data_IF_370900466705
#
_entry.id   IF_370900466705
#
_cell.length_a   1.000
_cell.length_b   1.000
_cell.length_c   1.000
_cell.angle_alpha   90.00
_cell.angle_beta   90.00
_cell.angle_gamma   90.00
#
_symmetry.space_group_name_H-M   'P 1'
#
loop_
_entity.id
_entity.type
_entity.pdbx_description
1 polymer ?
#
# COMPACT_ATOMS: atom_id res chain seq x y z
N UNK A 1 -15.00 -6.27 8.28
CA UNK A 1 -15.80 -7.39 7.39
C UNK A 1 -14.78 -7.43 5.97
N UNK A 2 -14.14 -8.47 5.72
CA UNK A 2 -13.26 -8.94 4.95
C UNK A 2 -13.63 -8.81 3.46
N UNK A 3 -13.20 -8.07 2.48
CA UNK A 3 -13.58 -7.95 1.10
C UNK A 3 -12.33 -9.23 0.54
N UNK A 4 -13.56 -10.12 -0.12
CA UNK A 4 -12.34 -11.27 -0.89
C UNK A 4 -12.80 -10.71 -2.68
N UNK A 5 -11.89 -11.04 -2.94
CA UNK A 5 -12.31 -11.61 -4.32
C UNK A 5 -11.53 -12.09 -5.36
N UNK A 6 -11.54 -12.61 -6.49
CA UNK A 6 -11.11 -13.70 -7.23
C UNK A 6 -9.86 -13.01 -8.42
N UNK A 7 -8.50 -13.27 -8.03
CA UNK A 7 -7.71 -12.92 -9.09
C UNK A 7 -7.19 -13.76 -9.93
N UNK A 8 -8.10 -14.48 -10.88
CA UNK A 8 -8.22 -15.25 -11.87
C UNK A 8 -8.45 -16.40 -11.39
N UNK A 9 -6.79 -17.38 -10.94
CA UNK A 9 -6.89 -18.85 -10.23
C UNK A 9 -7.12 -18.57 -8.36
N UNK A 10 -6.34 -17.38 -7.78
CA UNK A 10 -5.88 -17.00 -6.53
C UNK A 10 -7.37 -16.28 -6.05
N UNK A 11 -7.58 -16.68 -4.91
CA UNK A 11 -8.02 -15.87 -3.99
C UNK A 11 -7.57 -14.51 -3.25
N UNK A 12 -7.95 -13.66 -3.38
CA UNK A 12 -7.48 -12.01 -2.78
C UNK A 12 -8.20 -11.62 -1.57
N UNK A 13 -7.89 -11.17 -0.38
CA UNK A 13 -8.28 -11.04 0.68
C UNK A 13 -8.20 -8.89 1.47
N UNK A 14 -8.77 -8.20 1.05
CA UNK A 14 -8.54 -7.11 1.09
C UNK A 14 -8.87 -7.10 3.34
N UNK A 15 -7.36 -6.39 3.94
CA UNK A 15 -7.51 -6.76 5.22
C UNK A 15 -7.99 -5.55 5.93
N UNK A 16 -8.51 -4.84 6.17
CA UNK A 16 -8.90 -3.28 6.63
C UNK A 16 -8.47 -3.55 7.79
N UNK A 17 -7.11 -2.30 7.96
CA UNK A 17 -6.49 -2.50 9.58
C UNK A 17 -6.95 -1.22 10.17
N UNK A 18 -7.52 -0.57 9.40
CA UNK A 18 -8.27 0.59 10.46
C UNK A 18 -8.14 2.18 8.90
N UNK A 19 -8.52 3.05 10.01
CA UNK A 19 -8.37 4.31 9.53
C UNK A 19 -8.94 5.43 9.96
N UNK A 20 -8.81 6.84 9.42
CA UNK A 20 -8.46 8.08 9.87
C UNK A 20 -9.46 8.77 8.71
N UNK A 21 -9.75 10.18 9.36
CA UNK A 21 -10.21 11.38 8.68
C UNK A 21 -9.41 12.47 8.62
N UNK A 22 -8.82 12.63 7.21
CA UNK A 22 -7.37 13.71 6.88
C UNK A 22 -8.34 14.86 6.45
N UNK A 23 -7.21 16.21 6.34
CA UNK A 23 -7.62 17.02 5.72
C UNK A 23 -7.41 16.68 3.93
N UNK A 24 -8.56 17.36 3.34
CA UNK A 24 -8.24 17.69 1.73
C UNK A 24 -6.72 17.79 1.06
N UNK A 25 -6.09 18.55 2.00
CA UNK A 25 -4.95 19.33 1.81
C UNK A 25 -3.28 18.46 2.34
N UNK A 26 -3.99 17.37 2.80
CA UNK A 26 -2.76 16.09 3.22
C UNK A 26 -3.11 14.86 1.55
N UNK A 27 -4.61 14.90 1.09
CA UNK A 27 -4.59 13.58 0.42
C UNK A 27 -3.88 14.38 -0.83
N UNK A 28 -3.91 16.07 -1.11
CA UNK A 28 -3.74 16.48 -2.52
C UNK A 28 -3.05 17.73 -1.99
N UNK A 29 -1.82 17.66 -2.18
CA UNK A 29 -0.49 18.82 -2.12
C UNK A 29 -0.91 20.11 -2.69
N UNK A 30 -1.28 21.29 -2.02
CA UNK A 30 -1.78 22.66 -2.33
C UNK A 30 -2.87 22.50 -3.17
N UNK A 31 -3.96 22.07 -2.42
CA UNK A 31 -5.52 22.52 -2.43
C UNK A 31 -6.14 23.10 -2.23
N UNK A 32 -6.65 23.70 -3.14
CA UNK A 32 -7.44 25.27 -3.64
C UNK A 32 -9.17 24.68 -3.64
N UNK A 33 -9.43 25.09 -2.77
CA UNK A 33 -10.99 24.92 -2.34
C UNK A 33 -11.66 25.91 -4.10
N UNK A 34 -11.69 26.22 -4.68
CA UNK A 34 -12.31 27.01 -6.09
C UNK A 34 -11.71 26.08 -7.13
N UNK A 35 -10.86 25.02 -6.83
CA UNK A 35 -9.98 24.24 -8.08
C UNK A 35 -10.79 22.89 -8.02
N UNK A 36 -10.18 22.30 -6.64
CA UNK A 36 -10.61 20.84 -6.43
C UNK A 36 -11.76 20.65 -5.92
N UNK A 37 -12.11 22.05 -4.98
CA UNK A 37 -12.99 21.56 -4.08
C UNK A 37 -14.87 20.70 -4.83
N UNK A 38 -14.65 21.27 -6.27
CA UNK A 38 -16.13 20.84 -7.03
C UNK A 38 -15.92 19.52 -6.89
N UNK A 39 -14.82 18.45 -6.96
CA UNK A 39 -14.71 16.78 -7.03
C UNK A 39 -14.77 16.53 -5.70
N UNK A 40 -13.87 17.32 -4.82
CA UNK A 40 -13.60 17.02 -3.27
C UNK A 40 -15.03 16.81 -2.63
N UNK A 41 -15.73 17.74 -2.74
CA UNK A 41 -16.83 18.41 -1.67
C UNK A 41 -17.42 16.96 -1.28
N UNK A 42 -17.99 16.12 -2.81
CA UNK A 42 -19.05 14.94 -2.40
C UNK A 42 -18.16 13.54 -1.49
N UNK A 43 -17.23 14.03 -1.07
CA UNK A 43 -16.54 12.94 -0.39
C UNK A 43 -15.91 13.57 0.78
N UNK A 44 -16.68 14.24 1.42
CA UNK A 44 -16.21 15.43 2.53
C UNK A 44 -17.35 14.62 3.47
N UNK A 45 -16.94 14.70 4.95
CA UNK A 45 -17.88 14.48 6.03
C UNK A 45 -18.46 15.67 6.65
N UNK A 46 -19.25 15.39 7.92
CA UNK A 46 -19.90 16.84 8.11
C UNK A 46 -18.43 17.84 8.70
N UNK A 47 -17.28 17.55 8.65
CA UNK A 47 -16.13 18.56 9.39
C UNK A 47 -15.23 18.64 8.33
N UNK A 48 -15.59 18.06 7.16
CA UNK A 48 -14.67 18.84 5.81
C UNK A 48 -13.55 17.46 5.81
N UNK A 49 -13.62 16.73 6.61
CA UNK A 49 -12.09 16.25 5.90
C UNK A 49 -12.97 14.86 4.54
N UNK A 50 -11.64 14.13 4.32
CA UNK A 50 -11.67 12.73 3.94
C UNK A 50 -11.58 11.02 4.61
N UNK A 51 -12.26 10.92 4.42
CA UNK A 51 -12.02 9.20 4.88
C UNK A 51 -10.94 8.76 4.36
N UNK A 52 -10.12 8.23 5.13
CA UNK A 52 -8.66 7.22 4.82
C UNK A 52 -8.77 6.22 5.49
N UNK A 53 -8.94 4.91 4.41
CA UNK A 53 -8.50 3.32 5.34
C UNK A 53 -7.32 3.52 4.99
N UNK A 54 -6.67 2.32 5.82
CA UNK A 54 -5.40 1.28 6.00
C UNK A 54 -5.88 0.24 5.50
N UNK A 55 -5.43 -0.33 4.66
CA UNK A 55 -5.49 -2.14 4.15
C UNK A 55 -4.49 -2.66 3.37
N UNK A 56 -4.44 -3.82 4.38
CA UNK A 56 -3.52 -4.88 3.49
C UNK A 56 -4.14 -5.82 2.37
N UNK A 57 -2.93 -6.61 1.83
CA UNK A 57 -3.78 -7.41 0.98
C UNK A 57 -3.01 -8.93 1.12
N UNK A 58 -3.91 -10.16 1.47
CA UNK A 58 -3.49 -11.20 1.50
C UNK A 58 -3.95 -11.61 -0.10
N UNK A 59 -3.16 -12.86 -0.33
CA UNK A 59 -3.43 -13.81 -1.45
C UNK A 59 -2.53 -14.84 -1.58
N UNK A 60 -3.57 -16.16 -2.08
CA UNK A 60 -3.59 -17.59 -1.60
C UNK A 60 -2.91 -18.19 -2.93
N UNK A 61 -1.79 -17.50 -2.80
CA UNK A 61 -0.77 -18.15 -3.89
C UNK A 61 -0.72 -19.80 -3.74
N UNK A 62 -0.52 -20.13 -4.52
CA UNK A 62 0.18 -21.93 -4.96
C UNK A 62 0.82 -22.41 -3.96
N UNK A 63 2.35 -21.23 -3.91
CA UNK A 63 3.15 -21.90 -3.12
C UNK A 63 2.99 -21.49 -2.22
N UNK A 64 1.83 -20.88 -1.41
CA UNK A 64 1.76 -20.56 -0.02
C UNK A 64 1.06 -18.79 0.28
N UNK A 65 0.36 -18.53 1.48
CA UNK A 65 -0.17 -17.29 1.53
C UNK A 65 1.07 -15.92 1.46
N UNK A 66 0.98 -15.01 0.43
CA UNK A 66 1.72 -14.10 0.45
C UNK A 66 0.82 -12.37 0.90
N UNK A 67 1.50 -12.29 1.64
CA UNK A 67 1.07 -11.10 2.08
C UNK A 67 1.38 -9.85 1.96
N UNK A 68 0.87 -8.68 1.54
CA UNK A 68 1.35 -7.26 1.05
C UNK A 68 1.21 -6.30 2.17
N UNK A 69 1.63 -5.60 2.48
CA UNK A 69 1.98 -4.98 3.97
C UNK A 69 1.00 -5.45 5.10
N UNK A 70 1.57 -5.36 6.27
CA UNK A 70 1.04 -5.57 7.35
C UNK A 70 0.46 -4.53 8.06
N UNK A 71 -0.02 -3.54 8.10
CA UNK A 71 -0.79 -2.43 8.77
C UNK A 71 -0.26 -1.44 10.21
N UNK A 72 -0.63 -1.02 10.39
CA UNK A 72 0.23 -0.05 11.64
C UNK A 72 0.62 -0.86 12.86
N UNK A 73 -0.09 -2.15 13.04
CA UNK A 73 0.52 -3.31 14.30
C UNK A 73 0.40 -2.48 15.51
N UNK A 74 1.42 -2.50 16.18
CA UNK A 74 1.58 -1.81 17.28
C UNK A 74 2.29 -0.09 17.86
N UNK A 75 2.69 0.09 16.09
CA UNK A 75 2.22 1.78 16.09
C UNK A 75 1.45 2.95 15.89
N UNK A 76 0.00 2.20 15.77
CA UNK A 76 -1.20 2.90 15.73
C UNK A 76 -1.38 3.93 17.05
N UNK A 77 -0.81 3.97 17.70
CA UNK A 77 -0.91 4.98 18.56
C UNK A 77 -2.51 5.21 18.77
N UNK A 78 -2.79 6.59 18.99
CA UNK A 78 -4.19 6.74 19.32
C UNK A 78 -5.11 6.99 17.74
N UNK A 79 -4.19 6.28 16.68
CA UNK A 79 -5.55 5.96 15.41
C UNK A 79 -6.25 4.62 16.06
N UNK A 80 -6.98 4.68 14.89
CA UNK A 80 -8.04 3.43 14.61
C UNK A 80 -6.97 2.54 13.93
N UNK A 81 -6.58 1.10 13.81
CA UNK A 81 -5.58 0.48 13.45
C UNK A 81 -4.92 -0.43 13.95
N UNK A 82 -4.41 -1.25 13.34
CA UNK A 82 -3.65 -2.85 13.80
C UNK A 82 -4.42 -3.46 13.82
N UNK A 83 -5.49 -3.76 12.95
CA UNK A 83 -6.10 -5.23 13.13
C UNK A 83 -5.76 -6.05 11.91
N UNK A 84 -4.82 -5.85 11.37
CA UNK A 84 -4.16 -6.92 9.84
C UNK A 84 -4.16 -8.34 10.88
N UNK A 85 -3.85 -8.62 12.12
CA UNK A 85 -3.43 -9.70 12.54
C UNK A 85 -4.78 -10.49 13.30
N UNK A 86 -5.88 -9.51 13.28
CA UNK A 86 -7.25 -9.87 13.73
C UNK A 86 -7.93 -10.65 12.64
N UNK A 87 -8.37 -9.98 11.54
CA UNK A 87 -8.33 -10.26 10.21
C UNK A 87 -7.84 -11.18 9.52
N UNK A 88 -6.24 -11.95 9.59
CA UNK A 88 -5.70 -12.77 8.91
C UNK A 88 -6.44 -14.29 9.78
N UNK A 89 -6.57 -13.70 11.11
CA UNK A 89 -7.10 -15.06 12.49
C UNK A 89 -8.96 -15.26 12.02
N UNK A 90 -9.37 -13.96 11.55
CA UNK A 90 -10.54 -13.84 11.00
C UNK A 90 -10.72 -15.12 9.74
N UNK A 91 -9.83 -15.03 9.58
CA UNK A 91 -9.58 -16.06 7.66
C UNK A 91 -8.91 -17.15 8.19
N UNK A 92 -8.58 -17.59 9.51
CA UNK A 92 -8.18 -18.80 9.75
C UNK A 92 -6.53 -19.47 9.32
N UNK A 93 -6.11 -17.99 8.93
CA UNK A 93 -4.85 -18.20 8.61
C UNK A 93 -3.73 -17.53 9.65
N UNK A 94 -2.93 -17.85 10.01
CA UNK A 94 -1.78 -17.79 11.06
C UNK A 94 -0.48 -16.85 10.55
N UNK A 95 0.41 -16.54 11.75
CA UNK A 95 1.53 -15.83 11.07
C UNK A 95 2.91 -16.99 10.32
N UNK A 96 2.84 -17.79 11.13
CA UNK A 96 3.35 -18.82 10.08
C UNK A 96 3.10 -19.63 9.21
N UNK A 97 1.66 -19.59 8.60
CA UNK A 97 0.96 -19.73 7.32
C UNK A 97 1.47 -18.71 5.95
N UNK A 98 2.02 -17.70 6.56
CA UNK A 98 2.59 -16.72 5.60
C UNK A 98 4.17 -17.25 4.99
N UNK A 99 3.84 -17.24 3.89
CA UNK A 99 5.36 -17.48 3.14
C UNK A 99 6.19 -16.40 2.42
N UNK A 100 5.89 -15.49 2.12
CA UNK A 100 6.30 -14.30 1.51
C UNK A 100 5.27 -13.08 2.02
N UNK A 101 6.08 -11.58 2.34
CA UNK A 101 5.60 -10.50 2.93
C UNK A 101 6.32 -9.88 1.49
N UNK A 102 5.86 -9.23 1.18
CA UNK A 102 6.10 -7.84 -0.07
C UNK A 102 5.58 -6.99 0.95
N UNK A 103 6.81 -5.69 1.04
CA UNK A 103 6.97 -4.45 1.79
C UNK A 103 6.73 -3.81 0.67
N UNK A 104 5.45 -3.18 0.24
CA UNK A 104 5.38 -1.93 -0.66
C UNK A 104 6.21 -0.50 -0.50
N UNK A 105 5.89 -0.45 0.65
CA UNK A 105 7.13 0.88 1.23
C UNK A 105 7.22 1.02 2.83
N UNK A 106 7.66 1.83 3.45
CA UNK A 106 8.53 1.97 4.83
C UNK A 106 7.45 2.74 5.98
N UNK A 107 6.26 3.33 4.66
CA UNK A 107 5.18 3.73 6.15
C UNK A 107 4.93 3.26 7.26
N UNK A 108 4.30 3.50 8.37
CA UNK A 108 3.64 2.75 9.13
C UNK A 108 3.04 2.25 9.23
N UNK A 109 2.05 2.60 8.44
CA UNK A 109 0.81 1.74 7.89
C UNK A 109 0.88 0.57 7.08
N UNK A 110 2.04 0.51 6.75
CA UNK A 110 2.49 -0.75 6.16
C UNK A 110 3.34 -1.82 6.52
N UNK A 111 4.37 -1.06 7.24
CA UNK A 111 5.61 -2.23 7.67
C UNK A 111 5.03 -2.69 9.13
N UNK A 112 4.29 -1.69 10.03
CA UNK A 112 3.99 -1.49 11.84
C UNK A 112 3.47 -3.01 12.43
N UNK A 113 2.77 -3.49 11.43
CA UNK A 113 2.43 -4.39 11.81
C UNK A 113 3.35 -6.11 11.39
N UNK A 114 4.46 -5.26 11.21
CA UNK A 114 5.68 -6.64 10.63
C UNK A 114 6.59 -6.91 11.97
N UNK A 115 6.13 -5.82 13.10
CA UNK A 115 6.82 -6.28 14.71
C UNK A 115 5.70 -6.88 15.59
N UNK A 116 5.83 -8.15 16.35
CA UNK A 116 5.32 -8.46 17.31
C UNK A 116 5.04 -7.83 18.51
N UNK A 117 4.36 -7.91 19.69
CA UNK A 117 4.79 -7.38 20.67
C UNK A 117 6.33 -7.10 21.75
N UNK A 118 6.78 -8.21 21.49
CA UNK A 118 8.27 -8.03 22.02
C UNK A 118 9.40 -7.23 20.78
N UNK A 119 9.03 -6.41 19.79
CA UNK A 119 9.82 -6.39 18.71
C UNK A 119 10.50 -7.29 17.93
N UNK A 120 9.85 -8.71 17.71
CA UNK A 120 10.38 -10.08 17.28
C UNK A 120 9.41 -9.79 15.41
N UNK A 121 9.95 -10.26 14.34
CA UNK A 121 9.17 -10.20 13.29
C UNK A 121 8.13 -11.24 13.30
N UNK A 122 6.98 -10.27 13.07
CA UNK A 122 5.70 -11.16 13.58
C UNK A 122 5.30 -12.23 12.64
N UNK A 123 5.75 -12.77 11.30
CA UNK A 123 5.86 -13.84 10.09
C UNK A 123 7.04 -13.91 9.81
N UNK A 124 7.71 -15.10 11.20
CA UNK A 124 9.03 -15.21 11.28
C UNK A 124 9.43 -16.88 9.97
N UNK A 125 8.43 -17.36 9.65
CA UNK A 125 8.65 -18.37 8.54
C UNK A 125 8.40 -17.95 7.16
N UNK A 126 8.07 -16.48 6.63
CA UNK A 126 8.20 -15.75 5.61
C UNK A 126 9.27 -14.97 5.23
N UNK A 127 9.84 -14.95 4.00
CA UNK A 127 10.56 -14.29 3.60
C UNK A 127 10.37 -12.38 3.31
N UNK A 128 10.55 -11.40 3.39
CA UNK A 128 10.57 -10.40 3.57
C UNK A 128 11.12 -9.75 2.42
N UNK A 129 10.21 -9.28 1.69
CA UNK A 129 10.84 -8.61 0.23
C UNK A 129 10.57 -7.22 0.06
N UNK A 130 11.67 -6.37 0.11
CA UNK A 130 11.31 -4.95 -0.01
C UNK A 130 12.62 -4.25 -1.29
N UNK A 131 12.04 -3.08 -1.94
CA UNK A 131 13.06 -2.74 -2.56
C UNK A 131 14.18 -2.15 -2.08
N UNK A 132 15.44 -1.95 -2.66
CA UNK A 132 16.90 -1.89 -1.73
C UNK A 132 16.42 -0.44 -1.86
N UNK A 133 16.00 0.69 -2.86
CA UNK A 133 16.21 1.89 -2.86
C UNK A 133 15.09 2.24 -1.19
N UNK A 134 14.23 1.71 -0.98
CA UNK A 134 13.55 1.84 0.18
C UNK A 134 14.20 1.18 1.03
N UNK A 135 14.68 0.14 1.50
CA UNK A 135 15.87 -0.35 2.86
C UNK A 135 16.73 1.14 2.63
N UNK A 136 17.59 1.25 1.63
CA UNK A 136 18.53 2.41 1.87
C UNK A 136 18.23 3.41 2.18
N UNK A 137 16.94 4.18 1.79
CA UNK A 137 16.51 5.35 2.43
C UNK A 137 16.03 4.92 3.72
N UNK A 138 15.27 4.22 4.40
CA UNK A 138 15.23 4.24 5.68
C UNK A 138 16.26 3.57 6.27
N UNK A 139 16.90 3.25 6.09
CA UNK A 139 18.15 3.44 6.60
C UNK A 139 19.13 4.24 6.83
N UNK A 140 18.84 5.83 6.25
CA UNK A 140 19.36 6.69 5.81
C UNK A 140 19.45 7.76 6.93
N UNK A 141 20.67 9.04 7.05
CA UNK A 141 20.59 9.89 8.07
C UNK A 141 18.92 10.89 7.31
N UNK A 142 18.65 10.66 6.08
CA UNK A 142 17.71 11.87 5.95
C UNK A 142 15.73 11.26 6.27
N UNK A 143 16.28 9.76 6.61
CA UNK A 143 14.54 9.16 6.76
C UNK A 143 14.50 9.58 8.50
N UNK A 144 15.88 9.70 9.10
CA UNK A 144 15.93 10.15 10.34
C UNK A 144 16.11 11.52 11.13
N UNK A 145 16.02 12.24 9.73
CA UNK A 145 15.32 13.80 9.93
C UNK A 145 14.08 14.00 9.90
N UNK A 146 12.91 12.86 9.28
CA UNK A 146 11.53 13.37 9.15
C UNK A 146 10.80 13.31 10.29
N UNK A 147 9.75 14.68 10.36
CA UNK A 147 9.21 14.94 11.18
C UNK A 147 9.02 13.70 11.50
N UNK A 148 7.94 13.93 13.36
CA UNK A 148 7.34 13.38 14.23
C UNK A 148 7.83 11.78 14.32
N UNK A 149 8.91 11.39 13.91
CA UNK A 149 9.67 10.35 13.99
C UNK A 149 8.94 9.66 12.63
N UNK A 150 8.82 9.82 11.69
CA UNK A 150 7.89 9.36 10.76
C UNK A 150 9.10 8.12 10.40
N UNK A 151 10.42 7.87 10.10
CA UNK A 151 11.39 6.89 9.96
C UNK A 151 11.79 5.62 10.90
N UNK A 152 10.89 5.88 12.10
CA UNK A 152 11.24 5.09 13.01
C UNK A 152 10.58 3.41 12.91
N UNK A 153 9.27 3.37 12.86
CA UNK A 153 8.73 2.36 12.28
C UNK A 153 9.74 1.44 11.19
N UNK A 154 9.68 2.37 10.14
CA UNK A 154 10.01 0.98 9.22
C UNK A 154 12.09 0.80 9.72
N UNK A 155 12.70 1.93 10.43
CA UNK A 155 13.92 1.69 10.79
C UNK A 155 13.99 0.32 11.89
N UNK A 156 13.28 -0.04 12.67
CA UNK A 156 13.00 -0.93 13.48
C UNK A 156 12.44 -2.07 13.28
N UNK A 157 11.75 -2.13 12.19
CA UNK A 157 11.28 -3.20 11.43
C UNK A 157 12.72 -4.09 10.45
N UNK A 158 13.22 -3.08 9.80
CA UNK A 158 14.58 -3.06 8.61
C UNK A 158 15.00 -4.03 9.82
N UNK A 159 15.10 -3.38 10.48
CA UNK A 159 16.67 -3.87 12.14
C UNK A 159 16.74 -5.29 12.55
N UNK A 160 15.18 -5.47 12.86
CA UNK A 160 14.44 -6.78 13.31
C UNK A 160 14.61 -7.77 12.05
N UNK A 161 14.26 -7.84 10.88
CA UNK A 161 14.17 -8.42 9.63
C UNK A 161 15.39 -9.36 9.31
N UNK A 162 16.32 -7.93 9.46
CA UNK A 162 17.91 -7.95 8.99
C UNK A 162 18.49 -9.00 10.23
N UNK A 163 18.24 -8.78 11.25
CA UNK A 163 18.86 -9.27 12.40
C UNK A 163 18.39 -11.09 12.41
N UNK A 164 17.39 -11.32 12.11
CA UNK A 164 16.31 -12.75 11.86
C UNK A 164 16.76 -13.44 10.59
N UNK A 165 17.61 -12.69 9.63
CA UNK A 165 18.09 -13.52 8.14
C UNK A 165 16.55 -13.52 7.43
N UNK A 166 15.93 -12.20 7.53
CA UNK A 166 14.32 -12.72 6.97
C UNK A 166 14.41 -11.31 5.67
N UNK A 167 15.04 -10.81 5.38
CA UNK A 167 14.76 -9.69 4.86
C UNK A 167 15.65 -9.75 3.31
N UNK A 168 14.88 -9.98 2.16
CA UNK A 168 15.42 -10.02 0.70
C UNK A 168 15.14 -8.87 0.28
N UNK A 169 16.64 -8.11 -0.36
CA UNK A 169 16.30 -6.94 -0.97
C UNK A 169 15.99 -7.13 -2.94
N UNK A 170 15.59 -6.34 -3.15
CA UNK A 170 15.17 -6.78 -4.79
C UNK A 170 15.25 -5.13 -5.11
N UNK A 171 16.16 -4.99 -6.78
CA UNK A 171 16.18 -3.95 -7.44
C UNK A 171 15.67 -4.01 -8.76
N UNK A 172 14.85 -5.08 -8.76
CA UNK A 172 14.21 -5.37 -10.47
C UNK A 172 13.30 -5.87 -9.90
N UNK A 173 11.96 -5.97 -10.81
CA UNK A 173 10.75 -6.44 -10.89
C UNK A 173 11.42 -8.04 -10.87
N UNK A 174 10.28 -8.57 -9.52
CA UNK A 174 10.53 -9.88 -9.10
C UNK A 174 9.08 -10.59 -8.89
N UNK A 175 8.98 -12.11 -9.39
CA UNK A 175 8.12 -13.05 -9.20
C UNK A 175 8.58 -13.66 -8.02
N UNK A 176 7.53 -13.02 -6.82
CA UNK A 176 7.65 -13.61 -5.42
C UNK A 176 6.98 -14.58 -4.86
N UNK A 177 6.44 -14.65 -5.72
CA UNK A 177 5.58 -16.42 -5.39
C UNK A 177 4.71 -16.64 -6.94
N UNK A 178 4.45 -17.94 -7.03
CA UNK A 178 3.65 -18.15 -7.95
C UNK A 178 2.33 -17.27 -8.43
N UNK A 179 2.40 -16.27 -9.52
CA UNK A 179 1.44 -15.97 -9.91
C UNK A 179 1.26 -14.24 -8.79
N UNK A 180 2.77 -14.17 -8.15
CA UNK A 180 2.80 -13.18 -7.57
C UNK A 180 3.39 -12.14 -8.06
N UNK A 181 3.71 -10.43 -8.52
CA UNK A 181 4.67 -10.31 -9.01
C UNK A 181 4.64 -8.56 -8.59
N UNK A 182 6.32 -8.75 -7.90
CA UNK A 182 6.18 -7.06 -7.41
C UNK A 182 6.58 -6.61 -8.47
N UNK A 183 6.44 -5.26 -8.41
CA UNK A 183 7.21 -4.18 -9.91
C UNK A 183 7.27 -2.80 -9.26
N UNK A 184 8.28 -2.21 -9.66
CA UNK A 184 9.06 -0.97 -9.35
C UNK A 184 7.79 -0.15 -9.27
N UNK A 185 7.51 1.04 -7.91
CA UNK A 185 6.19 1.92 -8.33
C UNK A 185 6.99 3.17 -7.84
N UNK A 186 7.99 3.65 -8.05
CA UNK A 186 8.54 4.92 -7.24
C UNK A 186 8.16 6.25 -7.03
N UNK A 187 8.19 7.04 -6.21
CA UNK A 187 7.75 8.52 -6.37
C UNK A 187 6.96 8.60 -4.82
N UNK A 188 5.67 7.66 -4.52
CA UNK A 188 5.31 8.29 -3.29
C UNK A 188 6.89 7.82 -1.86
N UNK A 189 7.59 6.71 -2.43
CA UNK A 189 8.68 6.61 -1.64
C UNK A 189 9.97 6.24 -2.91
N UNK A 190 11.04 6.28 -2.77
CA UNK A 190 11.93 6.15 -3.44
C UNK A 190 12.10 4.94 -3.66
N UNK A 191 11.81 3.57 -3.16
CA UNK A 191 11.48 2.25 -3.48
C UNK A 191 10.30 1.35 -3.40
N UNK A 192 9.25 2.22 -3.52
CA UNK A 192 7.68 1.96 -3.50
C UNK A 192 7.68 0.97 -4.51
N UNK A 193 7.15 -0.22 -4.01
CA UNK A 193 6.41 -1.37 -4.77
C UNK A 193 4.98 -1.62 -5.43
N UNK A 194 4.36 -2.00 -6.53
CA UNK A 194 3.35 -2.17 -7.14
C UNK A 194 3.29 -3.27 -6.96
N UNK A 195 2.08 -4.31 -6.80
CA UNK A 195 2.24 -5.88 -7.00
C UNK A 195 0.86 -6.09 -8.28
N UNK A 196 1.41 -7.28 -8.91
CA UNK A 196 0.69 -7.46 -10.17
C UNK A 196 -0.01 -9.44 -9.45
N UNK A 197 -1.78 -9.24 -9.72
CA UNK A 197 -1.62 -10.90 -9.38
C UNK A 197 -2.65 -11.82 -10.31
N UNK A 198 -2.03 -12.62 -10.77
CA UNK A 198 -2.15 -13.35 -12.15
C UNK A 198 -2.25 -12.83 -13.47
N UNK A 199 -1.88 -11.50 -13.52
CA UNK A 199 -2.28 -10.91 -14.93
C UNK A 199 -3.84 -10.45 -14.62
N UNK A 200 -4.37 -10.12 -13.31
CA UNK A 200 -5.80 -10.14 -13.18
C UNK A 200 -5.92 -9.14 -12.40
N UNK A 201 -5.31 -8.54 -11.35
CA UNK A 201 -5.28 -7.73 -9.87
C UNK A 201 -3.80 -6.76 -10.14
N UNK A 202 -4.03 -5.40 -9.92
CA UNK A 202 -2.99 -4.68 -9.74
C UNK A 202 -3.22 -4.37 -8.29
N UNK A 203 -2.41 -3.69 -7.65
CA UNK A 203 -2.43 -3.59 -6.30
C UNK A 203 -1.42 -2.70 -5.95
N UNK A 204 -1.87 -1.25 -6.01
CA UNK A 204 -1.32 0.17 -6.10
C UNK A 204 -0.06 0.13 -5.05
N UNK A 205 -0.70 -0.11 -3.96
CA UNK A 205 0.21 0.39 -2.78
C UNK A 205 -0.49 2.05 -2.35
N UNK A 206 0.76 3.17 -1.99
CA UNK A 206 0.29 4.42 -2.51
C UNK A 206 0.97 4.94 -3.17
N UNK A 207 0.53 4.49 -4.57
CA UNK A 207 1.10 5.56 -5.73
C UNK A 207 -0.47 5.65 -5.94
N UNK A 208 -1.74 5.61 -5.49
CA UNK A 208 -2.60 6.25 -5.42
C UNK A 208 -3.54 5.92 -4.23
N UNK A 209 -3.63 7.44 -3.51
CA UNK A 209 -4.53 7.43 -2.19
C UNK A 209 -5.80 7.19 -2.59
N UNK A 210 -6.53 7.89 -3.23
CA UNK A 210 -7.90 8.58 -3.98
C UNK A 210 -8.77 8.05 -4.97
N UNK A 211 -9.59 7.95 -5.23
CA UNK A 211 -10.67 7.22 -6.31
C UNK A 211 -10.21 8.86 -7.37
N UNK A 212 -10.26 10.05 -6.67
CA UNK A 212 -10.00 11.28 -7.76
C UNK A 212 -8.24 11.06 -8.44
N UNK A 213 -7.40 10.23 -7.79
CA UNK A 213 -5.98 10.22 -8.81
C UNK A 213 -6.33 9.81 -9.91
N UNK A 214 -7.33 8.53 -10.66
CA UNK A 214 -7.53 8.63 -11.78
C UNK A 214 -8.11 9.37 -12.89
N UNK A 215 -9.13 10.35 -12.28
CA UNK A 215 -9.26 11.51 -13.55
C UNK A 215 -8.41 12.73 -13.21
N UNK A 216 -7.41 12.79 -12.33
CA UNK A 216 -6.11 13.30 -11.99
C UNK A 216 -5.89 13.37 -11.32
N UNK A 217 -4.69 12.70 -12.47
CA UNK A 217 -3.35 11.72 -11.90
C UNK A 217 -2.59 12.81 -11.67
N UNK A 218 -2.62 13.70 -11.48
CA UNK A 218 -1.39 14.99 -11.47
C UNK A 218 -1.88 15.32 -10.32
N UNK A 219 -2.97 15.37 -9.42
CA UNK A 219 -3.26 15.56 -7.84
C UNK A 219 -2.18 14.57 -6.82
N UNK A 220 -1.25 15.20 -6.80
CA UNK A 220 0.15 14.51 -5.40
C UNK A 220 -0.31 14.74 -4.31
N UNK A 221 0.03 13.90 -3.72
CA UNK A 221 -0.14 13.94 -1.78
C UNK A 221 0.75 14.76 -1.12
N UNK A 222 0.23 15.44 -0.24
CA UNK A 222 1.10 15.65 0.85
C UNK A 222 2.68 15.00 1.56
N UNK A 223 1.98 13.67 1.27
CA UNK A 223 3.12 12.02 1.59
C UNK A 223 4.10 11.97 0.57
N UNK A 224 4.02 12.36 -0.86
CA UNK A 224 4.55 11.51 -1.39
C UNK A 224 5.84 13.16 -1.77
N UNK A 225 7.03 11.69 -1.68
CA UNK A 225 8.33 12.21 -1.00
C UNK A 225 9.07 12.83 -2.85
N UNK A 226 8.87 12.54 -3.91
CA UNK A 226 8.94 12.87 -5.47
C UNK A 226 7.07 12.93 -5.77
N UNK A 227 6.84 14.12 -5.70
CA UNK A 227 5.85 13.94 -6.62
C UNK A 227 5.14 14.06 -8.39
N UNK A 228 6.62 14.33 -8.45
CA UNK A 228 6.49 14.38 -10.37
C UNK A 228 6.93 12.51 -10.97
N UNK A 229 7.62 12.38 -9.63
CA UNK A 229 7.86 10.71 -9.87
C UNK A 229 6.42 9.37 -9.55
N UNK A 230 6.11 10.40 -8.87
CA UNK A 230 4.65 9.66 -8.39
C UNK A 230 3.46 9.89 -9.74
N UNK A 231 3.42 10.91 -9.98
CA UNK A 231 2.68 10.69 -11.20
C UNK A 231 2.89 10.25 -12.60
N UNK A 232 4.09 10.32 -12.95
CA UNK A 232 4.52 9.49 -13.74
C UNK A 232 4.18 7.68 -13.55
N UNK A 233 4.59 7.01 -12.45
CA UNK A 233 4.05 6.12 -11.86
C UNK A 233 2.80 5.81 -11.81
N UNK A 234 1.93 6.58 -11.45
CA UNK A 234 0.59 6.22 -11.35
C UNK A 234 -0.11 6.26 -13.02
N UNK A 235 0.24 7.34 -13.71
CA UNK A 235 -0.17 7.10 -14.82
C UNK A 235 -0.09 6.01 -15.82
N UNK A 236 1.01 5.34 -15.26
CA UNK A 236 1.89 4.07 -15.83
C UNK A 236 0.97 2.60 -15.33
N UNK A 237 0.64 2.78 -14.38
CA UNK A 237 -0.18 2.06 -13.37
C UNK A 237 -1.59 1.76 -13.73
N UNK A 238 -1.97 3.19 -14.59
CA UNK A 238 -3.64 3.25 -14.45
C UNK A 238 -3.60 2.92 -15.73
N UNK A 239 -2.59 3.32 -16.78
CA UNK A 239 -2.85 2.55 -18.13
C UNK A 239 -2.71 1.21 -18.18
N UNK A 240 -1.71 0.74 -17.67
CA UNK A 240 -1.70 -1.04 -17.57
C UNK A 240 -2.73 -1.63 -17.06
N UNK A 241 -3.59 -1.24 -15.94
CA UNK A 241 -4.30 -1.75 -15.87
C UNK A 241 -5.75 -1.39 -16.58
N UNK A 242 -6.65 -0.39 -17.10
CA UNK A 242 -7.00 -0.43 -18.88
C UNK A 242 -6.57 -1.42 -19.53
N UNK A 243 -5.30 -0.80 -20.03
CA UNK A 243 -4.52 -1.62 -21.34
C UNK A 243 -4.99 -3.90 -20.99
N UNK A 244 -4.92 -3.92 -19.53
CA UNK A 244 -4.53 -5.53 -19.27
C UNK A 244 -5.83 -5.78 -18.98
N UNK A 245 -6.87 -5.03 -18.63
CA UNK A 245 -8.06 -4.97 -18.06
C UNK A 245 -7.74 -5.64 -16.42
N UNK A 246 -6.81 -5.07 -15.74
CA UNK A 246 -6.80 -5.80 -14.38
C UNK A 246 -7.97 -5.18 -13.66
N UNK A 247 -8.21 -5.74 -12.45
CA UNK A 247 -8.77 -5.02 -11.28
C UNK A 247 -7.59 -4.39 -10.89
N UNK A 248 -7.85 -2.76 -9.77
CA UNK A 248 -7.22 -2.35 -9.66
C UNK A 248 -7.93 -2.19 -7.82
N UNK A 249 -6.71 -2.09 -7.43
CA UNK A 249 -6.98 -1.44 -5.74
C UNK A 249 -5.83 -1.19 -5.31
N UNK A 250 -5.96 -0.54 -3.91
CA UNK A 250 -4.78 -0.02 -3.47
C UNK A 250 -4.85 0.14 -2.13
N UNK A 251 -3.89 0.62 -1.28
CA UNK A 251 -4.14 0.54 0.53
C UNK A 251 -5.30 1.87 0.57
N UNK A 252 -5.12 2.46 0.49
CA UNK A 252 -6.43 3.68 0.76
C UNK A 252 -7.70 3.78 0.10
N UNK A 253 -7.85 3.25 -1.33
CA UNK A 253 -8.63 2.90 -1.99
C UNK A 253 -10.27 2.65 -1.34
N UNK A 254 -11.02 2.90 -0.98
CA UNK A 254 -12.62 2.57 0.10
C UNK A 254 -12.60 1.05 -0.91
N UNK A 255 -12.68 1.04 -2.27
CA UNK A 255 -13.29 -0.69 -2.92
C UNK A 255 -12.05 -1.03 -3.93
N UNK A 256 -12.50 -2.19 -4.76
CA UNK A 256 -11.75 -2.31 -5.73
C UNK A 256 -12.90 -1.93 -6.87
N UNK A 257 -11.79 -1.50 -8.00
CA UNK A 257 -12.58 -1.29 -9.52
C UNK A 257 -11.98 -1.44 -10.65
N UNK A 258 -12.20 -1.05 -11.58
CA UNK A 258 -12.01 -0.87 -13.10
C UNK A 258 -11.33 0.75 -13.53
N UNK A 259 -10.19 0.55 -14.37
CA UNK A 259 -9.88 1.50 -14.77
C UNK A 259 -9.81 1.88 -16.06
N UNK A 260 -10.13 2.80 -16.99
CA UNK A 260 -10.40 2.80 -18.61
C UNK A 260 -9.58 4.01 -19.01
N UNK A 261 -9.24 4.34 -19.98
CA UNK A 261 -9.17 5.73 -20.66
C UNK A 261 -9.95 6.10 -20.82
N UNK A 262 -9.55 7.70 -20.26
CA UNK A 262 -10.58 9.37 -20.15
C UNK A 262 -9.65 10.43 -20.78
N UNK A 263 -9.75 10.22 -22.35
CA UNK A 263 -8.75 11.31 -22.78
C UNK A 263 -7.13 11.45 -22.43
N UNK A 264 -6.48 12.65 -21.73
CA UNK A 264 -5.37 12.32 -21.11
C UNK A 264 -5.77 12.04 -19.29
N UNK A 265 -6.54 11.20 -18.83
CA UNK A 265 -6.58 10.81 -17.87
C UNK A 265 -7.43 9.38 -17.91
N UNK A 266 -7.99 9.32 -16.67
CA UNK A 266 -8.47 7.94 -16.38
C UNK A 266 -10.20 7.99 -15.95
N UNK A 267 -10.71 7.14 -15.76
CA UNK A 267 -11.99 7.22 -14.69
C UNK A 267 -11.69 6.01 -14.06
N UNK A 268 -12.43 5.45 -12.92
CA UNK A 268 -12.39 4.15 -11.95
C UNK A 268 -13.89 4.24 -12.05
N UNK A 269 -14.07 2.81 -12.03
CA UNK A 269 -15.42 2.13 -11.51
C UNK A 269 -15.40 1.33 -10.56
N UNK A 270 -15.90 1.39 -9.56
CA UNK A 270 -16.16 0.53 -8.46
C UNK A 270 -16.87 -0.93 -9.18
N UNK A 271 -16.54 -1.83 -8.68
CA UNK A 271 -16.83 -3.58 -8.76
C UNK A 271 -17.36 -3.87 -7.50
#
# INVERSE_FOLDING_TARGET
MVESFDAGAVACHVLVDGGRTVSPRFVFRGYEDDVQGPFVRPWLDGEGKLAGRFAALLVESPDGHVLIDAGLGGFAGDLEGGHVHEELVALGVRPWDIRTVVITHGHADHVGGLLGPRHDPAFPDARHVIHRAEADFWASDAAAHLPDDAGAPALAVLHALLQADLLDLISEDLDVAKGVRAIAAPGHTPGHLAVVINDALLWAGDAVISPLNAPHPEWVSAADMDGPANEATRRALFARAADDRLVFAASHLPVAGHVAHDGDAFSFAEI
#
